data_IF_982217507142
#
_entry.id   IF_982217507142
#
_cell.length_a   1.000
_cell.length_b   1.000
_cell.length_c   1.000
_cell.angle_alpha   90.00
_cell.angle_beta   90.00
_cell.angle_gamma   90.00
#
_symmetry.space_group_name_H-M   'P 1'
#
loop_
_entity.id
_entity.type
_entity.pdbx_description
1 polymer ?
#
# COMPACT_ATOMS: atom_id res chain seq x y z
N UNK A 1 3.16 26.50 13.34
CA UNK A 1 1.29 26.59 12.51
C UNK A 1 1.49 25.11 12.26
N UNK A 2 0.72 24.02 12.22
CA UNK A 2 0.91 22.76 11.69
C UNK A 2 0.40 23.13 10.29
N UNK A 3 1.16 22.59 9.40
CA UNK A 3 0.20 22.88 8.16
C UNK A 3 -1.19 21.85 7.84
N UNK A 4 -2.16 22.48 6.89
CA UNK A 4 -3.38 21.77 6.96
C UNK A 4 -3.05 21.85 4.96
N UNK A 5 -3.81 20.09 4.74
CA UNK A 5 -3.94 20.41 3.37
C UNK A 5 -5.46 19.98 3.24
N UNK A 6 -5.91 20.72 1.79
CA UNK A 6 -6.98 20.20 1.34
C UNK A 6 -7.07 19.03 0.20
N UNK A 7 -8.33 18.21 0.21
CA UNK A 7 -8.46 17.32 -0.48
C UNK A 7 -9.33 17.66 -1.32
N UNK A 8 -9.33 16.90 -2.42
CA UNK A 8 -10.60 17.48 -3.28
C UNK A 8 -12.49 17.24 -2.70
N UNK A 9 -12.82 16.64 -2.12
CA UNK A 9 -13.64 16.89 -1.25
C UNK A 9 -14.25 17.67 -0.22
N UNK A 10 -12.66 18.47 0.13
CA UNK A 10 -13.22 19.27 1.13
C UNK A 10 -12.54 19.24 2.25
N UNK A 11 -12.22 17.46 2.76
CA UNK A 11 -11.59 17.37 3.80
C UNK A 11 -10.18 18.00 4.11
N UNK A 12 -10.09 18.36 5.14
CA UNK A 12 -8.89 18.41 5.92
C UNK A 12 -7.84 17.57 6.43
N UNK A 13 -6.57 17.69 5.90
CA UNK A 13 -5.52 16.62 6.54
C UNK A 13 -4.57 17.32 7.44
N UNK A 14 -4.57 17.57 8.47
CA UNK A 14 -3.50 17.86 9.05
C UNK A 14 -1.60 17.50 9.14
N UNK A 15 -0.93 18.31 8.83
CA UNK A 15 0.41 18.02 8.82
C UNK A 15 0.88 17.91 10.22
N UNK A 16 1.39 16.42 10.99
CA UNK A 16 1.75 16.20 12.10
C UNK A 16 3.61 15.92 12.09
N UNK A 17 4.01 16.80 10.75
CA UNK A 17 5.08 16.82 10.60
C UNK A 17 5.99 15.13 10.41
N UNK A 18 5.57 14.49 10.56
CA UNK A 18 6.34 13.71 9.31
C UNK A 18 6.45 13.50 8.40
N UNK A 19 7.69 12.98 7.25
CA UNK A 19 8.03 12.93 5.81
C UNK A 19 6.86 12.83 4.65
N UNK A 20 6.21 11.75 5.45
CA UNK A 20 4.91 11.78 4.52
C UNK A 20 3.73 11.89 4.80
N UNK A 21 2.15 12.11 4.05
CA UNK A 21 0.81 12.65 4.78
C UNK A 21 0.26 11.33 4.71
N UNK A 22 0.02 11.61 6.35
CA UNK A 22 -1.02 9.90 6.66
C UNK A 22 -2.58 10.20 6.53
N UNK A 23 -3.55 9.68 5.25
CA UNK A 23 -4.62 10.05 5.26
C UNK A 23 -5.51 8.67 5.20
N UNK A 24 -6.69 8.45 5.94
CA UNK A 24 -7.82 7.50 5.84
C UNK A 24 -7.78 7.26 4.65
N UNK A 25 -8.19 5.69 4.46
CA UNK A 25 -8.62 5.36 3.08
C UNK A 25 -10.34 5.88 2.46
N UNK A 26 -11.10 6.09 4.04
CA UNK A 26 -12.57 6.41 3.37
C UNK A 26 -12.39 7.76 3.37
N UNK A 27 -11.56 8.49 3.58
CA UNK A 27 -11.78 9.81 3.06
C UNK A 27 -11.01 10.35 1.47
N UNK A 28 -10.45 9.31 1.08
CA UNK A 28 -10.08 9.33 -0.52
C UNK A 28 -11.07 8.01 -1.27
N UNK A 29 -11.25 6.92 -0.81
CA UNK A 29 -11.89 6.02 -1.50
C UNK A 29 -12.49 6.29 -2.76
N UNK A 30 -13.44 6.89 -3.01
CA UNK A 30 -14.36 7.15 -3.77
C UNK A 30 -14.05 8.63 -4.88
N UNK A 31 -12.35 9.18 -4.33
CA UNK A 31 -11.81 10.37 -5.36
C UNK A 31 -10.91 8.84 -6.41
N UNK A 32 -11.13 9.92 -7.32
CA UNK A 32 -10.01 9.58 -8.88
C UNK A 32 -8.48 9.09 -7.96
N UNK A 33 -7.89 8.63 -7.53
CA UNK A 33 -5.93 8.63 -7.51
C UNK A 33 -5.51 9.79 -8.38
N UNK A 34 -5.44 9.97 -9.37
CA UNK A 34 -4.73 11.04 -10.13
C UNK A 34 -5.15 12.82 -10.10
N UNK A 35 -6.75 12.42 -9.45
CA UNK A 35 -6.92 13.75 -9.43
C UNK A 35 -6.46 14.51 -7.36
N UNK A 36 -6.73 13.22 -6.72
CA UNK A 36 -6.16 13.61 -5.67
C UNK A 36 -4.62 13.91 -5.15
N UNK A 37 -3.58 13.04 -6.07
CA UNK A 37 -2.30 13.23 -6.05
C UNK A 37 -1.93 14.69 -6.81
N UNK A 38 -2.55 14.64 -7.90
CA UNK A 38 -2.05 16.26 -8.02
C UNK A 38 -2.83 17.32 -7.85
N UNK A 39 -4.05 17.14 -7.03
CA UNK A 39 -4.31 18.13 -5.27
C UNK A 39 -3.68 18.41 -4.37
N UNK A 40 -3.25 17.12 -4.14
CA UNK A 40 -2.08 17.49 -2.88
C UNK A 40 -0.42 17.79 -3.93
N UNK A 41 -0.34 17.57 -4.64
CA UNK A 41 1.03 18.01 -5.33
C UNK A 41 1.14 19.30 -5.62
N UNK A 42 0.33 20.17 -5.55
CA UNK A 42 0.05 21.64 -5.37
C UNK A 42 0.33 22.16 -3.93
N UNK A 43 0.15 21.58 -2.97
CA UNK A 43 0.05 21.88 -1.63
C UNK A 43 1.43 21.38 -1.09
N UNK A 44 1.80 19.90 -1.41
CA UNK A 44 3.43 19.78 -0.61
C UNK A 44 4.61 20.45 -0.98
N UNK A 45 5.30 19.88 -0.19
CA UNK A 45 6.80 20.31 -0.11
C UNK A 45 7.03 19.05 -1.16
N UNK A 46 8.44 19.52 -1.97
CA UNK A 46 8.49 18.61 -3.00
C UNK A 46 9.23 17.30 -2.26
N UNK A 47 9.15 16.38 -2.69
CA UNK A 47 9.76 14.81 -2.05
C UNK A 47 8.87 14.25 -1.05
N UNK A 48 7.39 15.23 -0.73
CA UNK A 48 6.63 14.42 0.52
C UNK A 48 5.89 13.29 -0.22
N UNK A 49 5.49 11.76 -0.32
CA UNK A 49 4.98 11.17 -0.54
C UNK A 49 3.34 11.35 0.19
N UNK A 50 2.26 10.34 0.22
CA UNK A 50 1.19 9.91 0.81
C UNK A 50 1.28 8.48 1.37
N UNK A 51 0.97 8.42 2.95
CA UNK A 51 0.80 7.00 3.36
C UNK A 51 -0.90 7.03 3.75
N UNK A 52 -1.44 5.96 2.67
CA UNK A 52 -2.87 5.72 2.66
C UNK A 52 -2.91 4.74 3.87
N UNK A 53 -3.60 4.49 4.87
CA UNK A 53 -3.84 3.58 6.08
C UNK A 53 -5.30 2.72 5.23
N UNK A 54 -5.08 1.93 5.49
CA UNK A 54 -6.38 0.84 4.95
C UNK A 54 -7.07 0.10 5.72
N UNK A 55 -8.02 -0.53 6.02
CA UNK A 55 -8.55 -1.33 6.99
C UNK A 55 -7.52 -2.94 6.69
N UNK A 56 -6.77 -3.76 7.50
CA UNK A 56 -5.93 -4.67 7.66
C UNK A 56 -6.60 -5.34 6.43
N UNK A 57 -6.18 -6.39 5.78
CA UNK A 57 -6.10 -7.57 4.50
C UNK A 57 -7.06 -8.31 5.22
N UNK A 58 -6.60 -8.81 6.42
CA UNK A 58 -7.77 -9.73 6.87
C UNK A 58 -9.19 -9.63 7.26
N UNK A 59 -9.60 -8.44 7.42
CA UNK A 59 -10.71 -7.98 7.64
C UNK A 59 -11.87 -7.85 6.75
N UNK A 60 -10.79 -7.73 5.46
CA UNK A 60 -11.44 -7.61 4.37
C UNK A 60 -11.45 -9.13 3.32
N UNK A 61 -10.95 -10.20 3.63
CA UNK A 61 -10.46 -11.05 3.21
C UNK A 61 -10.56 -12.33 4.13
N UNK A 62 -10.43 -12.41 5.12
CA UNK A 62 -10.94 -13.30 6.43
C UNK A 62 -9.59 -14.35 6.44
N UNK A 63 -8.35 -13.62 6.04
CA UNK A 63 -6.88 -14.60 6.88
C UNK A 63 -7.01 -13.67 8.18
N UNK A 64 -6.55 -14.60 8.39
CA UNK A 64 -5.97 -14.70 10.12
C UNK A 64 -4.69 -14.52 10.25
N UNK A 65 -4.19 -13.32 10.78
CA UNK A 65 -2.75 -13.29 11.03
C UNK A 65 -2.88 -13.91 12.34
N UNK A 66 -2.02 -15.02 12.72
CA UNK A 66 -2.28 -15.01 14.04
C UNK A 66 -1.47 -14.43 15.23
N UNK A 67 -1.64 -13.59 15.67
CA UNK A 67 -1.11 -12.40 17.39
C UNK A 67 -0.56 -13.34 17.96
N UNK A 68 1.17 -13.12 17.23
CA UNK A 68 1.84 -13.36 18.53
C UNK A 68 2.05 -12.61 19.62
N UNK A 69 1.02 -13.03 20.37
CA UNK A 69 1.17 -12.45 22.07
C UNK A 69 2.32 -12.30 22.07
N UNK A 70 3.15 -11.17 22.64
CA UNK A 70 4.40 -11.44 23.27
C UNK A 70 4.32 -11.90 24.81
N UNK A 71 5.33 -12.42 25.04
CA UNK A 71 4.71 -12.99 26.72
C UNK A 71 4.70 -12.68 27.81
N UNK A 72 5.03 -10.74 27.51
CA UNK A 72 4.66 -9.99 28.37
C UNK A 72 3.21 -9.22 28.10
N UNK A 73 2.11 -10.27 27.43
CA UNK A 73 1.00 -9.45 27.50
C UNK A 73 0.28 -7.99 27.29
N UNK A 74 1.79 -7.60 26.33
CA UNK A 74 1.29 -5.79 26.07
C UNK A 74 0.69 -5.84 24.47
N UNK A 75 -0.81 -5.54 23.96
CA UNK A 75 -0.73 -4.84 22.56
C UNK A 75 0.28 -4.03 22.15
N UNK A 76 0.74 -4.35 21.62
CA UNK A 76 1.73 -3.46 20.19
C UNK A 76 -0.06 -2.41 19.58
N UNK A 77 -0.12 -0.81 20.29
CA UNK A 77 -1.17 0.03 19.72
C UNK A 77 -1.34 0.27 18.44
N UNK A 78 -0.71 -0.38 17.38
CA UNK A 78 -0.64 0.46 15.85
C UNK A 78 -0.49 -0.63 14.67
N UNK A 79 -0.77 -2.23 15.26
CA UNK A 79 -0.65 -3.30 14.30
C UNK A 79 -1.91 -3.57 13.71
N UNK A 80 -2.73 -3.13 13.35
CA UNK A 80 -4.26 -3.43 12.20
C UNK A 80 -4.32 -2.52 11.48
N UNK A 81 -3.48 -1.94 10.96
CA UNK A 81 -3.58 -1.25 9.77
C UNK A 81 -2.21 -0.88 8.77
N UNK A 82 -3.07 -2.25 7.41
CA UNK A 82 -2.51 -2.12 6.39
C UNK A 82 -2.02 -0.64 5.78
N UNK A 83 -0.86 -0.40 5.33
CA UNK A 83 -0.51 0.79 4.24
C UNK A 83 -0.41 0.75 2.94
N UNK A 84 -0.41 1.95 2.09
CA UNK A 84 0.09 2.04 0.69
C UNK A 84 0.85 3.37 0.93
N UNK A 85 2.34 3.24 0.49
CA UNK A 85 3.14 4.04 0.09
C UNK A 85 2.73 4.85 -1.30
N UNK A 86 2.57 6.16 -1.31
CA UNK A 86 1.99 6.49 -2.84
C UNK A 86 2.90 7.64 -3.31
N UNK A 87 3.85 7.49 -4.08
CA UNK A 87 4.61 8.71 -4.71
C UNK A 87 3.34 9.45 -5.91
N UNK A 88 2.77 10.63 -4.93
CA UNK A 88 1.92 11.72 -6.12
C UNK A 88 2.74 12.22 -7.37
N UNK A 89 3.93 12.38 -7.24
CA UNK A 89 4.72 13.02 -8.49
C UNK A 89 4.76 12.15 -9.41
N UNK A 90 5.28 10.88 -9.50
CA UNK A 90 5.23 9.61 -10.66
C UNK A 90 3.81 9.09 -10.90
N UNK A 91 3.09 9.54 -9.64
CA UNK A 91 1.69 8.02 -9.72
C UNK A 91 1.73 6.85 -10.07
N UNK A 92 2.70 7.14 -8.32
CA UNK A 92 2.93 5.22 -8.58
C UNK A 92 2.71 4.83 -6.72
N UNK A 93 2.34 3.91 -6.74
CA UNK A 93 2.24 3.32 -5.24
C UNK A 93 3.26 2.07 -5.18
N UNK A 94 3.76 1.85 -3.97
CA UNK A 94 3.99 0.45 -3.26
C UNK A 94 3.75 0.32 -2.11
N UNK A 95 4.37 -1.79 -2.12
CA UNK A 95 3.29 -2.43 -0.98
C UNK A 95 4.42 -3.31 -1.48
N UNK A 96 4.73 -3.84 -0.09
CA UNK A 96 5.48 -5.44 0.73
C UNK A 96 4.97 -6.36 0.07
N UNK A 97 5.55 -7.39 -0.26
CA UNK A 97 4.88 -8.84 0.16
C UNK A 97 6.30 -9.60 0.32
N UNK A 98 5.64 -10.59 0.85
CA UNK A 98 6.93 -11.56 1.80
C UNK A 98 7.81 -12.70 0.25
N UNK A 99 8.36 -13.09 0.53
CA UNK A 99 8.78 -14.00 -0.82
C UNK A 99 10.05 -14.98 -0.19
N UNK A 100 10.07 -15.77 -0.65
CA UNK A 100 11.28 -17.20 -0.18
C UNK A 100 12.80 -16.35 -0.44
N UNK A 101 13.92 -16.74 0.09
CA UNK A 101 15.24 -16.22 0.23
C UNK A 101 15.65 -16.65 -1.15
N UNK A 102 15.88 -17.14 -1.93
CA UNK A 102 16.15 -17.80 -3.37
C UNK A 102 15.53 -16.99 -4.29
N UNK A 103 14.30 -16.44 -4.04
CA UNK A 103 13.33 -15.73 -5.15
C UNK A 103 13.85 -14.52 -5.48
N UNK A 104 14.03 -14.65 -6.89
CA UNK A 104 14.57 -12.96 -7.30
C UNK A 104 13.43 -12.55 -8.11
N UNK A 105 13.91 -11.08 -8.45
CA UNK A 105 12.98 -10.28 -8.88
C UNK A 105 11.90 -10.79 -10.08
N UNK A 106 12.69 -11.74 -11.21
CA UNK A 106 11.74 -12.14 -11.85
C UNK A 106 10.66 -13.61 -11.64
N UNK A 107 10.98 -14.23 -10.56
CA UNK A 107 10.63 -15.04 -10.27
C UNK A 107 9.02 -14.30 -9.04
N UNK A 108 9.16 -13.11 -8.39
CA UNK A 108 8.73 -12.37 -7.72
C UNK A 108 7.40 -12.10 -8.95
N UNK A 109 7.97 -11.29 -9.90
CA UNK A 109 7.23 -10.92 -11.14
C UNK A 109 6.25 -12.05 -11.90
N UNK A 110 6.74 -12.85 -11.85
CA UNK A 110 5.84 -14.03 -12.30
C UNK A 110 5.14 -14.55 -11.50
N UNK A 111 5.44 -14.30 -9.97
CA UNK A 111 4.31 -15.22 -8.93
C UNK A 111 3.31 -13.96 -8.90
N UNK A 112 3.58 -12.64 -9.33
CA UNK A 112 2.07 -11.74 -9.41
C UNK A 112 1.88 -11.30 -10.18
N UNK A 113 2.11 -12.09 -11.84
CA UNK A 113 1.59 -12.32 -13.08
C UNK A 113 0.86 -12.98 -12.69
N UNK A 114 1.01 -14.31 -12.40
CA UNK A 114 0.15 -15.29 -12.06
C UNK A 114 -0.97 -14.97 -11.03
N UNK A 115 -0.77 -14.52 -10.23
CA UNK A 115 -1.23 -13.85 -9.19
C UNK A 115 -3.02 -13.19 -9.30
N UNK A 116 -2.17 -12.30 -10.31
CA UNK A 116 -3.42 -11.70 -10.97
C UNK A 116 -3.53 -11.43 -12.75
N UNK A 117 -3.84 -12.46 -13.70
CA UNK A 117 -3.37 -12.59 -14.92
C UNK A 117 -3.63 -11.36 -15.36
N UNK A 118 -5.39 -10.55 -15.23
CA UNK A 118 -5.83 -10.32 -15.71
C UNK A 118 -5.92 -8.18 -15.03
N UNK A 119 -5.26 -8.56 -13.78
CA UNK A 119 -4.84 -6.78 -13.48
C UNK A 119 -4.62 -5.74 -14.80
N UNK A 120 -5.19 -5.01 -14.49
CA UNK A 120 -4.66 -3.45 -15.13
C UNK A 120 -3.48 -2.86 -14.82
N UNK A 121 -2.86 -3.35 -13.59
CA UNK A 121 -2.04 -2.62 -12.70
C UNK A 121 -0.78 -3.00 -13.96
N UNK A 122 0.32 -1.85 -13.86
CA UNK A 122 1.45 -2.24 -14.22
C UNK A 122 2.35 -2.05 -13.13
N UNK A 123 3.18 -2.95 -13.25
CA UNK A 123 4.70 -3.68 -12.30
C UNK A 123 5.45 -2.71 -12.95
N UNK A 124 6.16 -1.96 -12.48
CA UNK A 124 7.01 -0.93 -12.59
C UNK A 124 8.81 -1.26 -12.05
N UNK A 125 8.27 -1.55 -10.39
CA UNK A 125 9.20 -2.28 -9.98
C UNK A 125 9.51 -2.96 -9.20
N UNK A 126 10.52 -3.92 -8.58
CA UNK A 126 10.53 -5.52 -7.61
C UNK A 126 11.86 -4.54 -7.42
N UNK A 127 11.77 -4.47 -5.50
CA UNK A 127 13.24 -4.22 -4.82
C UNK A 127 13.28 -5.04 -4.00
N UNK A 128 14.62 -6.16 -3.93
CA UNK A 128 14.43 -7.35 -3.19
C UNK A 128 15.23 -7.01 -1.89
N UNK A 129 14.21 -6.70 -0.49
CA UNK A 129 14.40 -6.13 0.59
C UNK A 129 14.71 -7.71 1.83
N UNK A 130 15.98 -7.60 2.40
CA UNK A 130 16.45 -8.22 3.49
C UNK A 130 15.91 -7.96 4.91
N UNK A 131 14.65 -8.26 5.42
CA UNK A 131 14.78 -7.56 6.87
C UNK A 131 14.63 -8.60 7.45
N UNK A 132 14.75 -7.98 9.28
CA UNK A 132 15.08 -8.46 10.24
C UNK A 132 13.65 -10.05 10.39
N UNK A 133 12.73 -9.53 9.97
CA UNK A 133 11.80 -11.01 10.18
C UNK A 133 11.39 -11.78 9.05
N UNK A 134 12.21 -11.50 8.03
CA UNK A 134 12.16 -12.30 6.63
C UNK A 134 12.47 -11.26 4.94
N UNK A 135 12.73 -12.01 4.68
CA UNK A 135 13.16 -11.41 3.03
C UNK A 135 11.67 -10.84 2.48
N UNK A 136 11.60 -9.82 2.17
CA UNK A 136 10.84 -9.04 1.33
C UNK A 136 10.97 -8.80 -0.07
N UNK A 137 9.63 -8.28 -0.92
CA UNK A 137 9.93 -7.36 -1.96
C UNK A 137 9.06 -6.35 -1.79
N UNK A 138 9.96 -5.37 -2.39
CA UNK A 138 9.59 -3.99 -2.17
C UNK A 138 8.85 -3.36 -3.63
N UNK A 139 6.90 -3.89 -4.12
CA UNK A 139 6.73 -3.52 -5.42
C UNK A 139 5.82 -2.37 -5.47
N UNK A 140 6.55 -1.83 -6.30
CA UNK A 140 6.47 -0.51 -7.36
C UNK A 140 5.19 -0.36 -8.34
N UNK A 141 3.73 -0.28 -8.06
CA UNK A 141 3.04 0.11 -9.27
C UNK A 141 2.63 1.14 -10.00
N UNK A 142 2.23 1.03 -11.09
CA UNK A 142 1.20 2.32 -11.57
C UNK A 142 0.21 1.80 -11.99
N UNK A 143 -1.25 2.43 -11.49
CA UNK A 143 -2.48 2.07 -11.48
C UNK A 143 -2.73 2.68 -12.99
N UNK A 144 -3.71 2.49 -13.31
CA UNK A 144 -4.67 2.76 -14.30
C UNK A 144 -5.00 4.42 -13.85
N UNK A 145 -4.78 5.55 -14.41
CA UNK A 145 -5.82 7.05 -14.19
C UNK A 145 -6.83 6.87 -13.69
N UNK A 146 -7.61 6.03 -14.41
CA UNK A 146 -9.32 6.08 -13.96
C UNK A 146 -9.54 5.90 -12.57
N UNK A 147 -8.79 4.87 -11.74
CA UNK A 147 -8.78 4.36 -11.19
C UNK A 147 -9.63 5.46 -9.78
N UNK A 148 -10.07 4.72 -9.16
CA UNK A 148 -10.55 5.69 -7.85
C UNK A 148 -9.40 4.75 -6.46
N UNK A 149 -9.26 5.44 -5.07
CA UNK A 149 -8.93 4.86 -4.18
C UNK A 149 -9.30 3.35 -3.83
N UNK A 150 -10.55 3.48 -3.72
CA UNK A 150 -11.24 2.41 -3.84
C UNK A 150 -10.93 0.96 -4.32
N UNK A 151 -11.07 0.84 -5.63
CA UNK A 151 -10.50 0.46 -6.82
C UNK A 151 -9.07 -0.29 -6.71
N UNK A 152 -8.43 0.96 -6.00
CA UNK A 152 -7.16 1.14 -5.91
C UNK A 152 -6.65 0.04 -4.79
N UNK A 153 -7.34 -0.02 -3.51
CA UNK A 153 -6.78 -0.81 -2.34
C UNK A 153 -7.32 -2.11 -2.66
N UNK A 154 -8.91 -2.39 -3.42
CA UNK A 154 -9.37 -3.48 -3.56
C UNK A 154 -8.27 -4.33 -4.35
N UNK A 155 -7.70 -3.76 -5.57
CA UNK A 155 -6.72 -4.44 -6.38
C UNK A 155 -5.48 -4.79 -5.43
N UNK A 156 -4.98 -3.93 -4.55
CA UNK A 156 -3.82 -4.31 -4.03
C UNK A 156 -4.22 -5.36 -3.13
N UNK A 157 -5.35 -5.50 -2.43
CA UNK A 157 -5.88 -6.45 -1.32
C UNK A 157 -5.68 -7.85 -1.85
N UNK A 158 -6.31 -7.86 -3.17
CA UNK A 158 -6.42 -9.18 -3.90
C UNK A 158 -5.58 -9.71 -4.44
N UNK A 159 -4.64 -8.96 -4.88
CA UNK A 159 -3.28 -9.23 -5.33
C UNK A 159 -2.35 -9.78 -4.04
N UNK A 160 -2.17 -8.92 -3.01
CA UNK A 160 -1.70 -9.08 -2.06
C UNK A 160 -2.13 -10.69 -1.21
N UNK A 161 -3.12 -11.02 -1.17
CA UNK A 161 -3.94 -12.21 -1.02
C UNK A 161 -4.22 -13.45 -1.87
N UNK A 162 -3.83 -12.80 -3.26
CA UNK A 162 -3.62 -14.12 -4.24
C UNK A 162 -2.20 -14.44 -4.37
N UNK A 163 -1.61 -13.39 -4.23
CA UNK A 163 0.10 -13.75 -4.15
C UNK A 163 0.49 -14.28 -3.15
N UNK A 164 0.33 -13.96 -1.80
CA UNK A 164 0.08 -15.02 -0.85
C UNK A 164 -0.19 -16.73 -0.75
N UNK A 165 -1.62 -16.74 -1.30
CA UNK A 165 -2.19 -18.10 -1.48
C UNK A 165 -1.50 -18.83 -2.46
N UNK A 166 -0.57 -18.32 -3.61
CA UNK A 166 0.00 -18.56 -4.64
C UNK A 166 1.72 -19.30 -3.57
N UNK A 167 2.24 -17.89 -2.91
CA UNK A 167 3.79 -18.42 -2.56
C UNK A 167 3.53 -19.26 -1.37
N UNK A 168 2.20 -19.63 -0.49
CA UNK A 168 2.22 -20.59 0.85
C UNK A 168 2.10 -22.05 0.11
N UNK A 169 1.52 -22.00 -1.01
CA UNK A 169 0.85 -23.39 -1.89
C UNK A 169 2.47 -24.03 -2.29
N UNK A 170 3.16 -23.28 -3.01
CA UNK A 170 4.48 -24.14 -3.50
C UNK A 170 5.04 -24.22 -2.81
#
# INVERSE_FOLDING_TARGET
>A
MANTYTLPNGVELGDDGAVDITVDVLDVEDLAFAHVCRSLRQQLEPGRGLIVTMPAGDDVLGYVYREEQREDGRRDEFDDTDSLFVDIHELTFEFDAPRDTDMDEDGVRALLAKARPDAELKIEGVELLELRDGPMSLITCRPPRAWTFRQLVLEVQLLRGSYMALHYKS
#
